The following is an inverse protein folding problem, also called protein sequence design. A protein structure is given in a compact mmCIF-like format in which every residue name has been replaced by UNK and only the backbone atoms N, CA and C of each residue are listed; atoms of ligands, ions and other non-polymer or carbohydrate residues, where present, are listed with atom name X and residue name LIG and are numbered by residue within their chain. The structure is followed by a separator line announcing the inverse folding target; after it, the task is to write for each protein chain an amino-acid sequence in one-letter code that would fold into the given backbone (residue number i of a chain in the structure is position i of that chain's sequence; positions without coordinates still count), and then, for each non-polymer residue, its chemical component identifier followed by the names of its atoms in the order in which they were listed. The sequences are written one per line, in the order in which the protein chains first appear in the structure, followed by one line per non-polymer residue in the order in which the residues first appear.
data_IF_442042267844
#
_entry.id   IF_442042267844
#
_cell.length_a   1.000
_cell.length_b   1.000
_cell.length_c   1.000
_cell.angle_alpha   90.00
_cell.angle_beta   90.00
_cell.angle_gamma   90.00
#
_symmetry.space_group_name_H-M   'P 1'
#
loop_
_entity.id
_entity.type
_entity.pdbx_description
1 polymer ?
2 non-polymer ?
3 non-polymer ?
4 water ?
#
# COMPACT_ATOMS: atom_id res chain seq x y z
N UNK A 2 12.51 -23.56 2.02
CA UNK A 2 13.62 -22.68 1.53
C UNK A 2 14.18 -21.75 2.64
N UNK A 3 15.49 -21.52 2.60
CA UNK A 3 16.21 -20.81 3.68
C UNK A 3 16.65 -19.34 3.41
N UNK A 4 17.03 -19.02 2.17
CA UNK A 4 17.47 -17.67 1.79
C UNK A 4 16.34 -16.62 1.88
N UNK A 5 16.71 -15.37 2.11
CA UNK A 5 15.74 -14.27 2.07
C UNK A 5 15.42 -13.95 0.61
N UNK A 6 14.14 -13.82 0.29
CA UNK A 6 13.69 -13.53 -1.07
C UNK A 6 13.22 -12.08 -1.17
N UNK A 7 14.07 -11.24 -1.74
CA UNK A 7 13.80 -9.81 -1.88
C UNK A 7 13.44 -9.47 -3.32
N UNK A 8 12.41 -8.65 -3.48
CA UNK A 8 12.09 -8.07 -4.79
C UNK A 8 12.84 -6.77 -4.90
N UNK A 9 13.36 -6.48 -6.09
CA UNK A 9 14.00 -5.20 -6.38
C UNK A 9 13.34 -4.64 -7.62
N UNK A 10 12.69 -3.50 -7.48
CA UNK A 10 11.82 -2.97 -8.53
C UNK A 10 11.65 -1.45 -8.46
N UNK A 11 11.54 -0.83 -9.63
CA UNK A 11 11.14 0.56 -9.74
C UNK A 11 9.85 0.61 -10.56
N UNK A 12 8.84 1.32 -10.07
CA UNK A 12 7.59 1.46 -10.79
C UNK A 12 7.02 2.87 -10.69
N UNK A 13 6.07 3.20 -11.57
CA UNK A 13 5.45 4.51 -11.55
C UNK A 13 4.17 4.53 -10.71
N UNK A 14 3.44 5.65 -10.79
CA UNK A 14 2.20 5.84 -10.02
C UNK A 14 1.06 4.87 -10.40
N UNK A 15 1.19 4.21 -11.55
CA UNK A 15 0.21 3.19 -11.97
C UNK A 15 0.84 1.78 -12.13
N UNK A 16 1.97 1.56 -11.47
CA UNK A 16 2.67 0.26 -11.46
C UNK A 16 3.42 -0.09 -12.75
N UNK A 17 3.49 0.84 -13.69
CA UNK A 17 4.24 0.58 -14.92
C UNK A 17 5.72 0.39 -14.59
N UNK A 18 6.33 -0.66 -15.16
CA UNK A 18 7.76 -0.94 -15.03
C UNK A 18 8.50 -1.02 -16.38
N UNK A 19 7.73 -1.14 -17.48
CA UNK A 19 8.31 -1.30 -18.82
C UNK A 19 7.46 -0.81 -20.00
N UNK A 20 8.15 -0.42 -21.06
CA UNK A 20 7.52 0.00 -22.32
C UNK A 20 8.40 -0.55 -23.42
N UNK A 21 7.78 -1.26 -24.36
CA UNK A 21 8.47 -1.86 -25.51
C UNK A 21 9.77 -2.58 -25.13
N UNK A 22 9.67 -3.47 -24.15
CA UNK A 22 10.81 -4.31 -23.67
C UNK A 22 12.02 -3.54 -23.14
N UNK A 23 11.77 -2.35 -22.59
CA UNK A 23 12.80 -1.46 -22.07
C UNK A 23 12.23 -0.67 -20.89
N UNK A 24 13.08 0.13 -20.25
CA UNK A 24 12.70 1.06 -19.19
C UNK A 24 12.12 2.35 -19.74
N UNK A 25 11.02 2.83 -19.14
CA UNK A 25 10.39 4.05 -19.66
C UNK A 25 11.10 5.36 -19.26
N UNK A 26 12.05 5.29 -18.33
CA UNK A 26 12.70 6.47 -17.79
C UNK A 26 14.22 6.26 -17.67
N UNK A 27 14.97 7.34 -17.53
CA UNK A 27 16.39 7.22 -17.25
C UNK A 27 16.63 7.89 -15.92
N UNK A 28 17.10 7.13 -14.94
CA UNK A 28 17.45 7.67 -13.64
C UNK A 28 18.75 7.04 -13.17
N UNK A 29 19.90 7.62 -13.59
CA UNK A 29 21.20 7.10 -13.17
C UNK A 29 21.39 7.02 -11.65
N UNK A 30 20.76 7.94 -10.91
CA UNK A 30 20.88 7.91 -9.44
C UNK A 30 20.14 6.71 -8.80
N UNK A 31 18.97 6.38 -9.33
CA UNK A 31 18.20 5.22 -8.92
C UNK A 31 18.95 3.93 -9.26
N UNK A 32 19.67 3.95 -10.38
CA UNK A 32 20.47 2.80 -10.79
C UNK A 32 21.63 2.57 -9.84
N UNK A 33 22.17 3.66 -9.30
CA UNK A 33 23.29 3.58 -8.35
C UNK A 33 22.83 2.99 -7.02
N UNK A 34 21.63 3.38 -6.59
CA UNK A 34 21.02 2.78 -5.43
C UNK A 34 20.85 1.26 -5.59
N UNK A 35 20.40 0.82 -6.77
CA UNK A 35 20.30 -0.59 -7.13
C UNK A 35 21.63 -1.33 -7.04
N UNK A 36 22.72 -0.74 -7.54
CA UNK A 36 24.06 -1.35 -7.41
C UNK A 36 24.46 -1.50 -5.95
N UNK A 37 24.32 -0.41 -5.17
CA UNK A 37 24.71 -0.39 -3.76
C UNK A 37 24.00 -1.52 -2.98
N UNK A 38 22.71 -1.70 -3.23
CA UNK A 38 21.89 -2.65 -2.49
C UNK A 38 22.11 -4.12 -2.88
N UNK A 39 22.46 -4.36 -4.14
CA UNK A 39 22.44 -5.72 -4.68
C UNK A 39 23.82 -6.31 -4.80
N UNK A 40 24.82 -5.46 -4.64
CA UNK A 40 26.19 -5.88 -4.83
C UNK A 40 26.55 -7.09 -3.95
N UNK A 41 27.11 -8.12 -4.58
CA UNK A 41 27.53 -9.34 -3.89
C UNK A 41 26.41 -10.34 -3.63
N UNK A 42 25.21 -10.05 -4.16
CA UNK A 42 24.05 -10.93 -4.00
C UNK A 42 23.51 -11.42 -5.36
N UNK A 43 22.90 -12.61 -5.38
CA UNK A 43 22.43 -13.09 -6.68
C UNK A 43 21.27 -12.26 -7.21
N UNK A 44 21.28 -12.03 -8.52
CA UNK A 44 20.18 -11.37 -9.23
C UNK A 44 19.44 -12.44 -10.01
N UNK A 45 18.12 -12.48 -9.84
CA UNK A 45 17.28 -13.45 -10.52
C UNK A 45 16.49 -12.69 -11.59
N UNK A 46 16.72 -13.03 -12.86
CA UNK A 46 16.18 -12.24 -13.95
C UNK A 46 15.38 -13.09 -14.93
N UNK A 47 14.23 -12.59 -15.34
CA UNK A 47 13.50 -13.21 -16.42
C UNK A 47 14.30 -13.10 -17.70
N UNK A 48 14.16 -14.09 -18.59
CA UNK A 48 14.93 -14.12 -19.84
C UNK A 48 14.86 -12.79 -20.58
N UNK A 49 13.65 -12.27 -20.79
CA UNK A 49 13.44 -11.01 -21.48
C UNK A 49 14.19 -9.86 -20.79
N UNK A 50 13.94 -9.67 -19.49
CA UNK A 50 14.68 -8.72 -18.69
C UNK A 50 16.18 -8.88 -18.93
N UNK A 51 16.71 -10.09 -18.81
CA UNK A 51 18.13 -10.28 -19.00
C UNK A 51 18.60 -9.84 -20.39
N UNK A 52 17.86 -10.19 -21.43
CA UNK A 52 18.29 -9.85 -22.79
C UNK A 52 18.28 -8.34 -23.05
N UNK A 53 17.38 -7.63 -22.38
CA UNK A 53 17.30 -6.18 -22.45
C UNK A 53 18.49 -5.54 -21.70
N UNK A 54 18.91 -6.15 -20.59
CA UNK A 54 20.12 -5.73 -19.92
C UNK A 54 21.30 -5.94 -20.86
N UNK A 55 21.45 -7.17 -21.37
CA UNK A 55 22.32 -7.46 -22.51
C UNK A 55 23.68 -8.03 -22.18
N UNK A 56 24.02 -8.05 -20.89
CA UNK A 56 25.34 -8.46 -20.41
C UNK A 56 25.27 -8.93 -18.95
N UNK A 57 26.17 -9.85 -18.54
CA UNK A 57 26.25 -10.21 -17.14
C UNK A 57 26.63 -9.01 -16.28
N UNK A 58 25.97 -8.86 -15.14
CA UNK A 58 26.29 -7.78 -14.21
C UNK A 58 27.40 -8.18 -13.23
N UNK A 59 28.50 -7.41 -13.19
CA UNK A 59 29.68 -7.81 -12.40
C UNK A 59 29.41 -7.91 -10.89
N UNK A 60 30.23 -8.71 -10.19
CA UNK A 60 30.15 -8.87 -8.72
C UNK A 60 28.89 -9.51 -8.16
N UNK A 61 28.12 -10.17 -9.01
CA UNK A 61 26.85 -10.80 -8.63
C UNK A 61 26.67 -12.09 -9.44
N UNK A 62 26.08 -13.11 -8.84
CA UNK A 62 25.64 -14.29 -9.58
C UNK A 62 24.44 -13.87 -10.40
N UNK A 63 24.52 -14.03 -11.72
CA UNK A 63 23.42 -13.73 -12.62
C UNK A 63 22.68 -15.02 -12.92
N UNK A 64 21.40 -15.05 -12.59
CA UNK A 64 20.58 -16.25 -12.81
C UNK A 64 19.43 -15.88 -13.70
N UNK A 65 19.35 -16.56 -14.85
CA UNK A 65 18.33 -16.26 -15.83
C UNK A 65 17.28 -17.36 -15.83
N UNK A 66 16.02 -16.92 -15.80
CA UNK A 66 14.87 -17.83 -15.76
C UNK A 66 14.20 -17.95 -17.13
N UNK A 67 14.13 -19.19 -17.62
CA UNK A 67 13.64 -19.48 -18.96
C UNK A 67 13.06 -20.90 -19.01
N UNK A 68 12.11 -21.15 -19.91
CA UNK A 68 11.51 -22.48 -20.07
C UNK A 68 12.33 -23.28 -21.08
N UNK A 69 13.27 -22.60 -21.72
CA UNK A 69 14.12 -23.12 -22.79
C UNK A 69 15.29 -23.91 -22.18
N UNK A 70 15.28 -25.22 -22.40
CA UNK A 70 16.27 -26.12 -21.79
C UNK A 70 17.63 -26.12 -22.50
N UNK A 71 17.71 -25.40 -23.62
CA UNK A 71 18.97 -25.27 -24.36
C UNK A 71 19.56 -23.86 -24.34
N UNK A 72 19.03 -23.00 -23.47
CA UNK A 72 19.52 -21.64 -23.29
C UNK A 72 20.81 -21.64 -22.47
N UNK A 73 21.83 -20.98 -23.00
CA UNK A 73 23.11 -20.80 -22.31
C UNK A 73 23.68 -19.41 -22.59
N UNK A 74 24.15 -18.76 -21.53
CA UNK A 74 24.86 -17.49 -21.67
C UNK A 74 26.16 -17.57 -20.87
N UNK A 75 27.25 -17.19 -21.52
CA UNK A 75 28.58 -17.13 -20.92
C UNK A 75 28.57 -16.17 -19.72
N UNK A 76 29.06 -16.67 -18.58
CA UNK A 76 29.13 -15.87 -17.35
C UNK A 76 27.84 -15.81 -16.52
N UNK A 77 26.82 -16.55 -16.98
CA UNK A 77 25.50 -16.57 -16.34
C UNK A 77 25.07 -17.99 -16.00
N UNK A 78 24.31 -18.13 -14.92
CA UNK A 78 23.63 -19.38 -14.59
C UNK A 78 22.19 -19.39 -15.10
N UNK A 79 21.70 -20.59 -15.44
CA UNK A 79 20.35 -20.73 -15.99
C UNK A 79 19.47 -21.63 -15.10
N UNK A 80 18.28 -21.12 -14.78
CA UNK A 80 17.28 -21.87 -14.02
C UNK A 80 15.98 -21.90 -14.79
N UNK A 81 15.17 -22.94 -14.58
CA UNK A 81 14.01 -23.16 -15.41
C UNK A 81 12.74 -23.17 -14.59
N UNK A 82 12.88 -22.94 -13.29
CA UNK A 82 11.75 -22.93 -12.37
C UNK A 82 12.14 -22.29 -11.03
N UNK A 83 11.14 -21.94 -10.23
CA UNK A 83 11.36 -21.40 -8.90
C UNK A 83 12.28 -22.34 -8.10
N UNK A 84 11.96 -23.64 -8.13
CA UNK A 84 12.67 -24.65 -7.32
C UNK A 84 14.13 -24.77 -7.72
N UNK A 85 14.40 -24.76 -9.03
CA UNK A 85 15.77 -24.83 -9.51
C UNK A 85 16.54 -23.62 -9.02
N UNK A 86 15.89 -22.47 -8.95
CA UNK A 86 16.48 -21.27 -8.38
C UNK A 86 16.78 -21.49 -6.90
N UNK A 87 15.81 -22.04 -6.17
CA UNK A 87 16.00 -22.33 -4.75
C UNK A 87 17.13 -23.34 -4.50
N UNK A 88 17.24 -24.35 -5.35
CA UNK A 88 18.40 -25.25 -5.30
C UNK A 88 19.72 -24.48 -5.54
N UNK A 89 19.80 -23.71 -6.61
CA UNK A 89 21.02 -22.95 -6.92
C UNK A 89 21.39 -21.94 -5.84
N UNK A 90 20.40 -21.49 -5.08
CA UNK A 90 20.61 -20.45 -4.06
C UNK A 90 20.48 -20.95 -2.63
N UNK A 91 20.47 -22.26 -2.43
CA UNK A 91 20.14 -22.82 -1.11
C UNK A 91 21.05 -22.33 0.05
N UNK A 92 22.28 -21.94 -0.28
CA UNK A 92 23.24 -21.44 0.71
C UNK A 92 23.39 -19.90 0.76
N UNK A 93 22.58 -19.19 -0.02
CA UNK A 93 22.68 -17.72 -0.07
C UNK A 93 21.96 -17.09 1.13
N UNK A 94 22.39 -15.88 1.51
CA UNK A 94 21.73 -15.13 2.56
C UNK A 94 20.48 -14.47 1.98
N UNK A 95 20.64 -13.79 0.84
CA UNK A 95 19.57 -13.02 0.25
C UNK A 95 19.71 -13.05 -1.27
N UNK A 96 18.59 -13.29 -1.94
CA UNK A 96 18.53 -13.17 -3.38
C UNK A 96 17.61 -12.02 -3.77
N UNK A 97 17.91 -11.40 -4.92
CA UNK A 97 17.08 -10.34 -5.44
C UNK A 97 16.31 -10.75 -6.68
N UNK A 98 14.99 -10.80 -6.58
CA UNK A 98 14.14 -11.00 -7.75
C UNK A 98 14.11 -9.65 -8.46
N UNK A 99 14.62 -9.65 -9.70
CA UNK A 99 15.05 -8.44 -10.37
C UNK A 99 14.17 -8.12 -11.58
N UNK A 100 13.16 -8.96 -11.84
CA UNK A 100 12.19 -8.69 -12.91
C UNK A 100 12.37 -9.52 -14.16
N UNK A 101 11.50 -9.35 -15.15
CA UNK A 101 10.41 -8.37 -15.11
C UNK A 101 9.13 -8.90 -14.50
N UNK A 102 7.99 -8.54 -15.10
CA UNK A 102 6.68 -8.86 -14.54
C UNK A 102 6.40 -10.36 -14.36
N UNK A 103 6.68 -11.15 -15.40
CA UNK A 103 6.41 -12.59 -15.33
C UNK A 103 7.18 -13.24 -14.21
N UNK A 104 8.44 -12.82 -14.03
CA UNK A 104 9.30 -13.34 -12.96
C UNK A 104 8.88 -12.83 -11.58
N UNK A 105 8.38 -11.59 -11.49
CA UNK A 105 7.79 -11.10 -10.23
C UNK A 105 6.56 -11.93 -9.86
N UNK A 106 5.66 -12.18 -10.82
CA UNK A 106 4.52 -13.06 -10.61
C UNK A 106 5.00 -14.43 -10.10
N UNK A 107 6.07 -14.95 -10.70
CA UNK A 107 6.55 -16.30 -10.34
C UNK A 107 6.90 -16.43 -8.88
N UNK A 108 7.60 -15.44 -8.33
CA UNK A 108 8.19 -15.52 -7.01
C UNK A 108 7.35 -14.79 -5.97
N UNK A 109 6.21 -14.27 -6.38
CA UNK A 109 5.28 -13.51 -5.52
C UNK A 109 4.82 -14.25 -4.27
N UNK A 110 4.47 -15.56 -4.40
CA UNK A 110 4.08 -16.24 -3.16
C UNK A 110 5.21 -16.33 -2.13
N UNK A 111 6.46 -16.14 -2.56
CA UNK A 111 7.63 -16.40 -1.70
C UNK A 111 8.36 -15.17 -1.11
N UNK A 112 8.00 -13.98 -1.56
CA UNK A 112 8.74 -12.74 -1.24
C UNK A 112 8.67 -12.34 0.24
N UNK A 113 9.84 -12.09 0.84
CA UNK A 113 9.98 -11.75 2.25
C UNK A 113 10.21 -10.25 2.44
N UNK A 114 10.83 -9.61 1.43
CA UNK A 114 11.27 -8.22 1.53
C UNK A 114 11.11 -7.48 0.20
N UNK A 115 10.57 -6.26 0.24
CA UNK A 115 10.33 -5.50 -0.97
C UNK A 115 11.12 -4.18 -1.05
N UNK A 116 12.09 -4.11 -1.96
CA UNK A 116 12.80 -2.87 -2.23
C UNK A 116 12.15 -2.23 -3.45
N UNK A 117 11.27 -1.27 -3.20
CA UNK A 117 10.49 -0.66 -4.26
C UNK A 117 10.69 0.85 -4.34
N UNK A 118 11.18 1.30 -5.48
CA UNK A 118 11.28 2.71 -5.79
C UNK A 118 9.99 3.14 -6.46
N UNK A 119 9.37 4.19 -5.93
CA UNK A 119 8.12 4.70 -6.48
C UNK A 119 8.34 6.01 -7.16
N UNK A 120 8.02 6.06 -8.44
CA UNK A 120 8.24 7.24 -9.27
C UNK A 120 6.94 7.99 -9.50
N UNK A 121 6.96 9.29 -9.17
CA UNK A 121 5.77 10.14 -9.16
C UNK A 121 5.46 10.76 -10.53
N UNK A 122 5.13 9.89 -11.47
CA UNK A 122 4.87 10.27 -12.85
C UNK A 122 4.09 9.13 -13.48
N UNK A 123 3.18 9.47 -14.39
CA UNK A 123 2.38 8.49 -15.11
C UNK A 123 2.92 8.25 -16.52
N UNK A 124 3.74 7.20 -16.67
CA UNK A 124 4.33 6.85 -17.96
C UNK A 124 3.38 6.04 -18.84
N UNK A 125 3.60 6.11 -20.15
CA UNK A 125 3.05 5.13 -21.08
C UNK A 125 3.82 3.84 -20.89
N UNK A 126 3.11 2.73 -20.73
CA UNK A 126 3.76 1.44 -20.57
C UNK A 126 2.90 0.25 -20.91
N UNK A 127 3.56 -0.90 -21.04
CA UNK A 127 2.85 -2.13 -21.36
C UNK A 127 3.07 -3.22 -20.31
N UNK A 128 4.07 -3.02 -19.45
CA UNK A 128 4.41 -4.01 -18.44
C UNK A 128 4.25 -3.42 -17.05
N UNK A 129 3.67 -4.21 -16.15
CA UNK A 129 3.20 -3.75 -14.86
C UNK A 129 3.73 -4.61 -13.72
N UNK A 130 3.96 -3.99 -12.57
CA UNK A 130 4.31 -4.70 -11.35
C UNK A 130 3.01 -5.22 -10.74
N UNK A 131 2.97 -6.52 -10.37
CA UNK A 131 1.73 -7.09 -9.79
C UNK A 131 1.24 -6.42 -8.50
N UNK A 132 -0.07 -6.33 -8.37
CA UNK A 132 -0.74 -5.90 -7.12
C UNK A 132 -0.30 -6.77 -5.94
N UNK A 133 -0.11 -6.12 -4.79
CA UNK A 133 0.23 -6.83 -3.55
C UNK A 133 -0.65 -6.39 -2.40
N UNK A 134 -1.14 -7.38 -1.66
CA UNK A 134 -1.78 -7.16 -0.37
C UNK A 134 -0.65 -6.95 0.62
N UNK A 135 -0.63 -5.78 1.26
CA UNK A 135 0.44 -5.40 2.21
C UNK A 135 0.12 -5.66 3.68
N UNK A 136 -1.02 -6.30 3.96
CA UNK A 136 -1.31 -6.81 5.29
C UNK A 136 -0.11 -7.62 5.80
N UNK A 137 0.30 -7.30 7.02
CA UNK A 137 1.47 -7.92 7.68
C UNK A 137 2.83 -7.59 7.01
N UNK A 138 2.88 -6.42 6.39
CA UNK A 138 4.11 -5.82 5.92
C UNK A 138 4.26 -4.46 6.56
N UNK A 139 5.47 -4.13 6.99
CA UNK A 139 5.77 -2.82 7.57
C UNK A 139 6.91 -2.16 6.81
N UNK A 140 6.70 -0.90 6.45
CA UNK A 140 7.75 -0.07 5.87
C UNK A 140 8.87 0.14 6.88
N UNK A 141 10.09 -0.22 6.51
CA UNK A 141 11.24 -0.10 7.41
C UNK A 141 12.26 0.93 6.91
N UNK A 142 12.08 1.39 5.69
CA UNK A 142 12.93 2.44 5.14
C UNK A 142 12.24 3.22 4.03
N UNK A 143 12.37 4.54 4.07
CA UNK A 143 11.86 5.45 3.04
C UNK A 143 12.79 6.68 2.94
N UNK A 144 13.10 7.10 1.72
CA UNK A 144 14.00 8.24 1.48
C UNK A 144 13.70 8.83 0.11
N UNK A 145 13.68 10.17 0.01
CA UNK A 145 13.51 10.84 -1.29
C UNK A 145 14.73 10.64 -2.16
N UNK A 146 14.51 10.32 -3.43
CA UNK A 146 15.60 10.17 -4.37
C UNK A 146 16.10 11.52 -4.85
N UNK A 147 17.30 11.52 -5.42
CA UNK A 147 17.88 12.72 -5.97
C UNK A 147 17.16 13.17 -7.25
N UNK A 148 16.50 14.33 -7.19
CA UNK A 148 15.93 14.96 -8.37
C UNK A 148 16.82 16.13 -8.80
N UNK A 149 17.38 16.03 -10.01
CA UNK A 149 18.30 17.03 -10.54
C UNK A 149 18.31 16.97 -12.07
N UNK A 150 19.14 17.82 -12.65
CA UNK A 150 19.32 17.93 -14.10
C UNK A 150 19.39 16.56 -14.81
N UNK A 151 20.09 15.59 -14.21
CA UNK A 151 20.27 14.25 -14.81
C UNK A 151 19.18 13.23 -14.43
N UNK A 152 18.40 13.53 -13.41
CA UNK A 152 17.35 12.65 -12.89
C UNK A 152 16.03 13.43 -12.76
N UNK A 153 15.29 13.51 -13.87
CA UNK A 153 14.26 14.54 -14.00
C UNK A 153 12.87 14.23 -13.41
N UNK A 154 12.73 13.19 -12.58
CA UNK A 154 11.44 12.89 -11.92
C UNK A 154 11.58 12.88 -10.41
N UNK A 155 10.46 13.06 -9.70
CA UNK A 155 10.38 12.83 -8.25
C UNK A 155 10.12 11.35 -7.97
N UNK A 156 10.91 10.77 -7.09
CA UNK A 156 10.79 9.37 -6.73
C UNK A 156 11.28 9.12 -5.31
N UNK A 157 10.76 8.07 -4.68
CA UNK A 157 11.16 7.71 -3.34
C UNK A 157 11.61 6.24 -3.28
N UNK A 158 12.61 5.98 -2.46
CA UNK A 158 13.01 4.62 -2.15
C UNK A 158 12.18 4.12 -1.00
N UNK A 159 11.53 2.97 -1.16
CA UNK A 159 10.80 2.31 -0.09
C UNK A 159 11.34 0.91 0.14
N UNK A 160 11.37 0.48 1.40
CA UNK A 160 11.67 -0.90 1.73
C UNK A 160 10.62 -1.43 2.70
N UNK A 161 9.98 -2.54 2.34
CA UNK A 161 9.02 -3.20 3.21
C UNK A 161 9.50 -4.57 3.65
N UNK A 162 9.19 -4.94 4.89
CA UNK A 162 9.45 -6.31 5.37
C UNK A 162 8.16 -7.04 5.79
N UNK A 163 8.03 -8.30 5.36
CA UNK A 163 6.93 -9.15 5.80
C UNK A 163 7.12 -9.52 7.28
N UNK A 164 6.05 -9.50 8.08
CA UNK A 164 6.16 -9.75 9.52
C UNK A 164 6.04 -11.22 9.94
N UNK A 165 6.63 -11.54 11.10
CA UNK A 165 6.75 -12.89 11.71
C UNK A 165 8.04 -13.62 11.31
N UNK B 1 -22.74 -12.84 15.52
CA UNK B 1 -24.08 -12.27 15.10
C UNK B 1 -24.04 -11.55 13.75
N UNK B 2 -23.21 -10.51 13.66
CA UNK B 2 -22.93 -9.85 12.38
C UNK B 2 -21.66 -10.47 11.80
N UNK B 3 -21.59 -10.55 10.48
CA UNK B 3 -20.51 -11.29 9.83
C UNK B 3 -19.71 -10.51 8.79
N UNK B 4 -20.08 -9.25 8.61
CA UNK B 4 -19.22 -8.31 7.90
C UNK B 4 -18.10 -7.84 8.83
N UNK B 5 -16.96 -7.54 8.23
CA UNK B 5 -15.85 -6.97 8.96
C UNK B 5 -16.16 -5.49 9.21
N UNK B 6 -15.98 -5.05 10.44
CA UNK B 6 -16.25 -3.66 10.83
C UNK B 6 -14.95 -2.90 10.99
N UNK B 7 -14.64 -2.07 9.99
CA UNK B 7 -13.39 -1.31 9.98
C UNK B 7 -13.65 0.17 10.25
N UNK B 8 -12.79 0.76 11.07
CA UNK B 8 -12.79 2.20 11.27
C UNK B 8 -11.81 2.80 10.27
N UNK B 9 -12.24 3.89 9.63
CA UNK B 9 -11.36 4.65 8.75
C UNK B 9 -11.29 6.07 9.30
N UNK B 10 -10.10 6.48 9.75
CA UNK B 10 -9.95 7.75 10.44
C UNK B 10 -8.57 8.36 10.26
N UNK B 11 -8.52 9.69 10.27
CA UNK B 11 -7.30 10.45 10.37
C UNK B 11 -7.38 11.33 11.62
N UNK B 12 -6.33 11.31 12.43
CA UNK B 12 -6.30 12.11 13.65
C UNK B 12 -4.92 12.67 13.95
N UNK B 13 -4.87 13.70 14.79
CA UNK B 13 -3.60 14.33 15.13
C UNK B 13 -3.01 13.73 16.40
N UNK B 14 -1.92 14.29 16.90
CA UNK B 14 -1.23 13.71 18.07
C UNK B 14 -2.14 13.63 19.29
N UNK B 15 -3.04 14.60 19.43
CA UNK B 15 -4.00 14.62 20.55
C UNK B 15 -5.40 14.09 20.21
N UNK B 16 -5.48 13.24 19.18
CA UNK B 16 -6.76 12.63 18.73
C UNK B 16 -7.81 13.57 18.11
N UNK B 17 -7.42 14.82 17.80
CA UNK B 17 -8.33 15.75 17.13
C UNK B 17 -8.62 15.23 15.72
N UNK B 18 -9.90 15.19 15.36
CA UNK B 18 -10.34 14.83 14.02
C UNK B 18 -11.14 15.95 13.32
N UNK B 19 -11.59 16.94 14.07
CA UNK B 19 -12.39 18.03 13.51
C UNK B 19 -12.36 19.36 14.25
N UNK B 20 -12.60 20.44 13.48
CA UNK B 20 -12.69 21.80 14.00
C UNK B 20 -13.83 22.49 13.27
N UNK B 21 -14.76 23.08 14.03
CA UNK B 21 -15.94 23.76 13.48
C UNK B 21 -16.63 22.98 12.35
N UNK B 22 -16.96 21.72 12.62
CA UNK B 22 -17.67 20.85 11.64
C UNK B 22 -16.93 20.65 10.31
N UNK B 23 -15.61 20.62 10.38
CA UNK B 23 -14.81 20.45 9.19
C UNK B 23 -13.49 19.80 9.55
N UNK B 24 -12.69 19.51 8.53
CA UNK B 24 -11.35 18.99 8.72
C UNK B 24 -10.37 20.11 9.02
N UNK B 25 -9.46 19.89 9.98
CA UNK B 25 -8.48 20.94 10.35
C UNK B 25 -7.29 21.08 9.40
N UNK B 26 -7.17 20.16 8.44
CA UNK B 26 -6.01 20.10 7.56
C UNK B 26 -6.43 19.72 6.16
N UNK B 27 -5.59 20.06 5.18
CA UNK B 27 -5.83 19.65 3.80
C UNK B 27 -4.67 18.76 3.35
N UNK B 28 -4.96 17.47 3.21
CA UNK B 28 -3.99 16.47 2.74
C UNK B 28 -4.57 15.65 1.59
N UNK B 29 -4.49 16.18 0.35
CA UNK B 29 -5.01 15.44 -0.82
C UNK B 29 -4.43 14.03 -0.99
N UNK B 30 -3.17 13.83 -0.60
CA UNK B 30 -2.55 12.50 -0.73
C UNK B 30 -3.20 11.48 0.23
N UNK B 31 -3.57 11.94 1.43
CA UNK B 31 -4.17 11.08 2.45
C UNK B 31 -5.57 10.72 1.96
N UNK B 32 -6.18 11.66 1.27
CA UNK B 32 -7.52 11.46 0.71
C UNK B 32 -7.56 10.41 -0.41
N UNK B 33 -6.55 10.42 -1.27
CA UNK B 33 -6.36 9.37 -2.29
C UNK B 33 -6.10 7.98 -1.67
N UNK B 34 -5.44 7.92 -0.51
CA UNK B 34 -5.30 6.64 0.22
C UNK B 34 -6.66 6.14 0.72
N UNK B 35 -7.48 7.05 1.23
CA UNK B 35 -8.86 6.78 1.62
C UNK B 35 -9.72 6.26 0.44
N UNK B 36 -9.58 6.87 -0.74
CA UNK B 36 -10.32 6.42 -1.93
C UNK B 36 -9.98 4.98 -2.37
N UNK B 37 -8.67 4.65 -2.39
CA UNK B 37 -8.23 3.30 -2.76
C UNK B 37 -8.75 2.24 -1.78
N UNK B 38 -8.50 2.46 -0.50
CA UNK B 38 -8.88 1.53 0.55
C UNK B 38 -10.39 1.23 0.63
N UNK B 39 -11.22 2.23 0.34
CA UNK B 39 -12.66 2.12 0.58
C UNK B 39 -13.50 1.84 -0.66
N UNK B 40 -12.89 1.92 -1.86
CA UNK B 40 -13.62 1.78 -3.12
C UNK B 40 -14.34 0.45 -3.21
N UNK B 41 -15.63 0.51 -3.53
CA UNK B 41 -16.42 -0.69 -3.61
C UNK B 41 -16.96 -1.23 -2.27
N UNK B 42 -16.73 -0.49 -1.18
CA UNK B 42 -17.20 -0.90 0.15
C UNK B 42 -18.12 0.14 0.75
N UNK B 43 -19.10 -0.27 1.57
CA UNK B 43 -19.97 0.74 2.15
C UNK B 43 -19.24 1.68 3.10
N UNK B 44 -19.63 2.94 3.08
CA UNK B 44 -19.17 3.94 4.03
C UNK B 44 -20.32 4.26 4.97
N UNK B 45 -20.04 4.21 6.27
CA UNK B 45 -21.03 4.49 7.29
C UNK B 45 -20.69 5.83 7.90
N UNK B 46 -21.57 6.80 7.69
CA UNK B 46 -21.26 8.17 8.09
C UNK B 46 -22.31 8.70 9.05
N UNK B 47 -21.87 9.41 10.08
CA UNK B 47 -22.79 10.17 10.92
C UNK B 47 -23.38 11.30 10.10
N UNK B 48 -24.61 11.72 10.44
CA UNK B 48 -25.34 12.74 9.70
C UNK B 48 -24.51 14.03 9.51
N UNK B 49 -23.93 14.51 10.61
CA UNK B 49 -23.08 15.70 10.54
C UNK B 49 -21.93 15.50 9.56
N UNK B 50 -21.14 14.45 9.77
CA UNK B 50 -20.08 14.08 8.83
C UNK B 50 -20.56 14.09 7.39
N UNK B 51 -21.71 13.44 7.14
CA UNK B 51 -22.22 13.38 5.78
C UNK B 51 -22.51 14.76 5.22
N UNK B 52 -23.20 15.59 6.00
CA UNK B 52 -23.56 16.92 5.53
C UNK B 52 -22.33 17.81 5.26
N UNK B 53 -21.23 17.54 5.97
CA UNK B 53 -20.00 18.28 5.75
C UNK B 53 -19.37 17.83 4.44
N UNK B 54 -19.45 16.53 4.16
CA UNK B 54 -18.99 16.00 2.88
C UNK B 54 -19.84 16.64 1.77
N UNK B 55 -21.16 16.56 1.90
CA UNK B 55 -22.07 17.35 1.08
C UNK B 55 -22.68 16.64 -0.12
N UNK B 56 -22.12 15.48 -0.48
CA UNK B 56 -22.54 14.75 -1.69
C UNK B 56 -22.27 13.25 -1.54
N UNK B 57 -23.07 12.42 -2.22
CA UNK B 57 -22.78 10.97 -2.21
C UNK B 57 -21.40 10.71 -2.82
N UNK B 58 -20.64 9.81 -2.22
CA UNK B 58 -19.33 9.44 -2.76
C UNK B 58 -19.49 8.28 -3.73
N UNK B 59 -19.02 8.44 -4.98
CA UNK B 59 -19.23 7.43 -6.03
C UNK B 59 -18.58 6.06 -5.75
N UNK B 60 -19.14 5.00 -6.34
CA UNK B 60 -18.58 3.65 -6.26
C UNK B 60 -18.63 2.99 -4.89
N UNK B 61 -19.48 3.51 -4.00
CA UNK B 61 -19.61 3.01 -2.63
C UNK B 61 -21.05 3.18 -2.18
N UNK B 62 -21.56 2.24 -1.38
CA UNK B 62 -22.85 2.43 -0.70
C UNK B 62 -22.65 3.46 0.38
N UNK B 63 -23.39 4.58 0.32
CA UNK B 63 -23.33 5.62 1.33
C UNK B 63 -24.48 5.45 2.31
N UNK B 64 -24.14 5.24 3.58
CA UNK B 64 -25.15 5.00 4.60
C UNK B 64 -25.00 6.07 5.68
N UNK B 65 -26.08 6.81 5.89
CA UNK B 65 -26.07 7.91 6.81
C UNK B 65 -26.85 7.53 8.05
N UNK B 66 -26.25 7.77 9.20
CA UNK B 66 -26.81 7.42 10.48
C UNK B 66 -27.39 8.66 11.16
N UNK B 67 -28.68 8.62 11.47
CA UNK B 67 -29.43 9.75 12.04
C UNK B 67 -30.60 9.23 12.89
N UNK B 68 -30.97 9.97 13.94
CA UNK B 68 -32.12 9.60 14.77
C UNK B 68 -33.42 10.09 14.14
N UNK B 69 -33.28 10.83 13.04
CA UNK B 69 -34.36 11.51 12.35
C UNK B 69 -35.02 10.54 11.37
N UNK B 70 -36.27 10.17 11.65
CA UNK B 70 -36.96 9.12 10.88
C UNK B 70 -37.52 9.62 9.53
N UNK B 71 -37.45 10.93 9.32
CA UNK B 71 -37.85 11.55 8.04
C UNK B 71 -36.71 12.09 7.20
N UNK B 72 -35.47 11.72 7.55
CA UNK B 72 -34.29 12.07 6.78
C UNK B 72 -34.17 11.23 5.50
N UNK B 73 -34.03 11.90 4.36
CA UNK B 73 -33.81 11.24 3.06
C UNK B 73 -32.83 12.05 2.21
N UNK B 74 -31.90 11.35 1.57
CA UNK B 74 -30.97 11.96 0.63
C UNK B 74 -30.91 11.08 -0.62
N UNK B 75 -31.12 11.71 -1.78
CA UNK B 75 -31.07 11.02 -3.08
C UNK B 75 -29.68 10.45 -3.34
N UNK B 76 -29.62 9.13 -3.58
CA UNK B 76 -28.36 8.42 -3.80
C UNK B 76 -27.71 7.84 -2.55
N UNK B 77 -28.38 7.99 -1.41
CA UNK B 77 -27.86 7.51 -0.13
C UNK B 77 -28.87 6.67 0.61
N UNK B 78 -28.37 5.70 1.37
CA UNK B 78 -29.21 4.92 2.28
C UNK B 78 -29.19 5.52 3.69
N UNK B 79 -30.31 5.40 4.39
CA UNK B 79 -30.40 5.91 5.76
C UNK B 79 -30.62 4.79 6.80
N UNK B 80 -29.80 4.79 7.85
CA UNK B 80 -29.97 3.89 8.99
C UNK B 80 -30.15 4.71 10.25
N UNK B 81 -30.78 4.13 11.26
CA UNK B 81 -31.14 4.87 12.47
C UNK B 81 -30.58 4.23 13.73
N UNK B 82 -29.79 3.17 13.54
CA UNK B 82 -29.16 2.47 14.65
C UNK B 82 -28.07 1.52 14.15
N UNK B 83 -27.23 1.03 15.06
CA UNK B 83 -26.20 0.04 14.72
C UNK B 83 -26.86 -1.16 14.02
N UNK B 84 -27.95 -1.64 14.58
CA UNK B 84 -28.58 -2.86 14.06
C UNK B 84 -29.13 -2.70 12.65
N UNK B 85 -29.81 -1.58 12.39
CA UNK B 85 -30.30 -1.28 11.05
C UNK B 85 -29.12 -1.24 10.08
N UNK B 86 -27.99 -0.71 10.53
CA UNK B 86 -26.77 -0.77 9.71
C UNK B 86 -26.37 -2.21 9.46
N UNK B 87 -26.31 -3.03 10.51
CA UNK B 87 -25.96 -4.44 10.34
C UNK B 87 -26.93 -5.18 9.45
N UNK B 88 -28.24 -4.91 9.57
CA UNK B 88 -29.22 -5.44 8.62
C UNK B 88 -28.92 -5.04 7.17
N UNK B 89 -28.71 -3.74 6.93
CA UNK B 89 -28.42 -3.23 5.60
C UNK B 89 -27.12 -3.80 5.00
N UNK B 90 -26.17 -4.17 5.86
CA UNK B 90 -24.87 -4.67 5.42
C UNK B 90 -24.66 -6.15 5.74
N UNK B 91 -25.75 -6.86 5.99
CA UNK B 91 -25.73 -8.29 6.32
C UNK B 91 -24.75 -9.07 5.44
N UNK B 92 -24.81 -8.81 4.13
CA UNK B 92 -24.08 -9.61 3.14
C UNK B 92 -22.75 -9.02 2.72
N UNK B 93 -22.33 -7.94 3.38
CA UNK B 93 -21.13 -7.23 2.95
C UNK B 93 -19.87 -7.91 3.43
N UNK B 94 -18.78 -7.69 2.69
CA UNK B 94 -17.45 -8.20 3.08
C UNK B 94 -16.89 -7.39 4.24
N UNK B 95 -16.87 -6.07 4.05
CA UNK B 95 -16.24 -5.17 4.98
C UNK B 95 -16.94 -3.84 4.86
N UNK B 96 -17.23 -3.22 6.00
CA UNK B 96 -17.82 -1.88 6.01
C UNK B 96 -16.87 -0.92 6.69
N UNK B 97 -16.89 0.33 6.26
CA UNK B 97 -16.01 1.36 6.82
C UNK B 97 -16.77 2.39 7.66
N UNK B 98 -16.55 2.36 8.98
CA UNK B 98 -17.08 3.39 9.83
C UNK B 98 -16.23 4.63 9.59
N UNK B 99 -16.89 5.67 9.12
CA UNK B 99 -16.22 6.75 8.43
C UNK B 99 -16.29 8.05 9.21
N UNK B 100 -16.88 7.98 10.41
CA UNK B 100 -16.98 9.15 11.27
C UNK B 100 -18.31 9.86 11.24
N UNK B 101 -18.48 10.90 12.07
CA UNK B 101 -17.43 11.45 12.94
C UNK B 101 -17.38 10.83 14.32
N UNK B 102 -17.11 11.63 15.34
CA UNK B 102 -16.88 11.10 16.70
C UNK B 102 -18.06 10.30 17.26
N UNK B 103 -19.28 10.83 17.15
CA UNK B 103 -20.45 10.16 17.71
C UNK B 103 -20.68 8.80 17.07
N UNK B 104 -20.41 8.71 15.77
CA UNK B 104 -20.55 7.46 15.05
C UNK B 104 -19.42 6.47 15.36
N UNK B 105 -18.20 6.98 15.62
CA UNK B 105 -17.11 6.11 16.08
C UNK B 105 -17.43 5.54 17.47
N UNK B 106 -17.93 6.39 18.37
CA UNK B 106 -18.40 5.94 19.68
C UNK B 106 -19.47 4.84 19.53
N UNK B 107 -20.42 5.04 18.61
CA UNK B 107 -21.53 4.08 18.39
C UNK B 107 -21.04 2.67 18.04
N UNK B 108 -20.07 2.59 17.14
CA UNK B 108 -19.63 1.31 16.60
C UNK B 108 -18.40 0.74 17.31
N UNK B 109 -17.92 1.45 18.32
CA UNK B 109 -16.70 1.09 19.05
C UNK B 109 -16.70 -0.31 19.67
N UNK B 110 -17.83 -0.74 20.28
CA UNK B 110 -17.82 -2.11 20.80
C UNK B 110 -17.68 -3.20 19.72
N UNK B 111 -17.88 -2.84 18.44
CA UNK B 111 -17.94 -3.81 17.34
C UNK B 111 -16.74 -3.83 16.36
N UNK B 112 -15.81 -2.91 16.53
CA UNK B 112 -14.77 -2.70 15.52
C UNK B 112 -13.74 -3.85 15.50
N UNK B 113 -13.49 -4.40 14.30
CA UNK B 113 -12.53 -5.50 14.10
C UNK B 113 -11.18 -5.03 13.57
N UNK B 114 -11.16 -3.90 12.84
CA UNK B 114 -9.97 -3.42 12.13
C UNK B 114 -9.89 -1.90 12.16
N UNK B 115 -8.69 -1.36 12.37
CA UNK B 115 -8.52 0.09 12.45
C UNK B 115 -7.57 0.60 11.37
N UNK B 116 -8.10 1.43 10.45
CA UNK B 116 -7.27 2.13 9.46
C UNK B 116 -7.10 3.55 9.95
N UNK B 117 -5.99 3.81 10.62
CA UNK B 117 -5.79 5.09 11.28
C UNK B 117 -4.56 5.82 10.76
N UNK B 118 -4.78 6.99 10.17
CA UNK B 118 -3.70 7.86 9.78
C UNK B 118 -3.39 8.76 10.95
N UNK B 119 -2.12 8.75 11.38
CA UNK B 119 -1.67 9.60 12.48
C UNK B 119 -0.86 10.79 11.97
N UNK B 120 -1.33 12.00 12.29
CA UNK B 120 -0.67 13.22 11.84
C UNK B 120 0.14 13.86 12.98
N UNK B 121 1.39 14.21 12.69
CA UNK B 121 2.37 14.62 13.69
C UNK B 121 2.36 16.13 13.78
N UNK B 122 1.25 16.65 14.30
CA UNK B 122 1.00 18.07 14.49
C UNK B 122 -0.10 18.17 15.52
N UNK B 123 -0.07 19.24 16.33
CA UNK B 123 -1.13 19.52 17.29
C UNK B 123 -2.06 20.64 16.78
N UNK B 124 -3.22 20.25 16.26
CA UNK B 124 -4.22 21.18 15.73
C UNK B 124 -5.15 21.69 16.82
N UNK B 125 -5.68 22.89 16.62
CA UNK B 125 -6.84 23.36 17.38
C UNK B 125 -8.02 22.58 16.88
N UNK B 126 -8.82 22.04 17.78
CA UNK B 126 -10.00 21.27 17.40
C UNK B 126 -11.02 21.14 18.51
N UNK B 127 -12.19 20.64 18.15
CA UNK B 127 -13.29 20.45 19.11
C UNK B 127 -13.82 19.03 19.08
N UNK B 128 -13.42 18.26 18.06
CA UNK B 128 -13.89 16.90 17.90
C UNK B 128 -12.74 15.92 17.91
N UNK B 129 -12.94 14.82 18.61
CA UNK B 129 -11.88 13.90 19.00
C UNK B 129 -12.24 12.45 18.69
N UNK B 130 -11.22 11.68 18.33
CA UNK B 130 -11.36 10.24 18.14
C UNK B 130 -11.29 9.60 19.52
N UNK B 131 -12.26 8.70 19.84
CA UNK B 131 -12.30 8.08 21.18
C UNK B 131 -11.06 7.28 21.54
N UNK B 132 -10.61 7.38 22.79
CA UNK B 132 -9.53 6.54 23.32
C UNK B 132 -9.84 5.05 23.09
N UNK B 133 -8.81 4.28 22.78
CA UNK B 133 -8.96 2.83 22.64
C UNK B 133 -7.85 2.16 23.40
N UNK B 134 -8.19 1.07 24.08
CA UNK B 134 -7.20 0.20 24.66
C UNK B 134 -6.63 -0.62 23.52
N UNK B 135 -5.33 -0.46 23.26
CA UNK B 135 -4.65 -1.13 22.13
C UNK B 135 -3.88 -2.42 22.51
N UNK B 136 -4.18 -2.98 23.69
CA UNK B 136 -3.49 -4.19 24.18
C UNK B 136 -3.85 -5.45 23.36
N UNK B 137 -5.10 -5.54 22.92
CA UNK B 137 -5.55 -6.66 22.07
C UNK B 137 -5.35 -6.47 20.53
N UNK B 138 -4.64 -5.42 20.14
CA UNK B 138 -4.51 -5.08 18.72
C UNK B 138 -3.09 -5.26 18.19
N UNK B 139 -3.00 -5.83 17.00
CA UNK B 139 -1.75 -6.07 16.32
C UNK B 139 -1.64 -5.06 15.20
N UNK B 140 -0.52 -4.36 15.10
CA UNK B 140 -0.28 -3.51 13.94
C UNK B 140 0.17 -4.39 12.78
N UNK B 141 -0.57 -4.33 11.66
CA UNK B 141 -0.28 -5.18 10.51
C UNK B 141 0.23 -4.39 9.32
N UNK B 142 0.19 -3.06 9.41
CA UNK B 142 0.72 -2.20 8.35
C UNK B 142 1.02 -0.81 8.86
N UNK B 143 2.18 -0.28 8.46
CA UNK B 143 2.58 1.11 8.72
C UNK B 143 3.44 1.63 7.54
N UNK B 144 3.19 2.88 7.15
CA UNK B 144 3.88 3.49 5.99
C UNK B 144 3.86 5.01 6.16
N UNK B 145 4.97 5.66 5.83
CA UNK B 145 5.04 7.11 5.92
C UNK B 145 4.23 7.70 4.77
N UNK B 146 3.39 8.68 5.08
CA UNK B 146 2.65 9.42 4.06
C UNK B 146 3.53 10.39 3.30
N UNK B 147 3.04 10.82 2.13
CA UNK B 147 3.76 11.78 1.30
C UNK B 147 3.70 13.19 1.89
N UNK B 148 4.84 13.70 2.33
CA UNK B 148 5.00 15.09 2.71
C UNK B 148 5.66 15.86 1.58
N UNK B 149 4.95 16.86 1.05
CA UNK B 149 5.44 17.74 -0.04
C UNK B 149 4.66 19.08 0.05
N UNK B 150 4.82 20.00 -0.92
CA UNK B 150 4.16 21.33 -0.83
C UNK B 150 2.61 21.32 -0.81
N UNK B 151 2.00 20.30 -1.40
CA UNK B 151 0.54 20.17 -1.34
C UNK B 151 0.08 19.39 -0.09
N UNK B 152 1.04 18.79 0.62
CA UNK B 152 0.76 17.98 1.81
C UNK B 152 1.71 18.32 2.95
N UNK B 153 1.42 19.43 3.65
CA UNK B 153 2.45 20.08 4.46
C UNK B 153 2.66 19.55 5.89
N UNK B 154 2.21 18.35 6.22
CA UNK B 154 2.48 17.74 7.53
C UNK B 154 3.14 16.37 7.39
N UNK B 155 3.84 15.93 8.44
CA UNK B 155 4.30 14.55 8.53
C UNK B 155 3.14 13.73 9.10
N UNK B 156 2.92 12.54 8.52
CA UNK B 156 1.85 11.64 8.93
C UNK B 156 2.15 10.22 8.48
N UNK B 157 1.57 9.25 9.19
CA UNK B 157 1.80 7.83 8.88
C UNK B 157 0.48 7.09 8.75
N UNK B 158 0.42 6.13 7.83
CA UNK B 158 -0.72 5.24 7.73
C UNK B 158 -0.45 4.06 8.63
N UNK B 159 -1.41 3.76 9.51
CA UNK B 159 -1.35 2.60 10.38
C UNK B 159 -2.59 1.76 10.18
N UNK B 160 -2.42 0.44 10.23
CA UNK B 160 -3.55 -0.48 10.22
C UNK B 160 -3.39 -1.50 11.36
N UNK B 161 -4.43 -1.62 12.18
CA UNK B 161 -4.41 -2.58 13.27
C UNK B 161 -5.50 -3.61 13.09
N UNK B 162 -5.23 -4.83 13.53
CA UNK B 162 -6.25 -5.89 13.53
C UNK B 162 -6.49 -6.40 14.95
N UNK B 163 -7.76 -6.62 15.28
CA UNK B 163 -8.11 -7.20 16.57
C UNK B 163 -7.71 -8.65 16.61
N UNK B 164 -7.03 -9.00 17.71
CA UNK B 164 -6.71 -10.39 18.06
C UNK B 164 -7.92 -11.02 18.76
N UNK B 165 -8.37 -12.17 18.24
CA UNK B 165 -9.62 -12.83 18.69
C UNK B 165 -10.84 -12.07 18.14
#
# INVERSE_FOLDING_TARGET
HHHMRVSFMVAMDENRVIGKDNNLPWRLPSELQYVKKTTMGHPLIMGRKNYEAIGRPLPGRRNIIVTRNEGYHVEGCEVAHSVEEVFELCKNEEEIFIFGGAQIYDLFLPYVDKLYITKIHHAFEGDTFFPEMDMTNWKEVFVEKGLTDEKNPYTYYYHVYEKQQ
HHHMRVSFMVAMDENRVIGKDNNLPWRLPSELQYVKKTTMGHPLIMGRKNYEAIGRPLPGRRNIIVTRNEGYHVEGCEVAHSVEEVFELCKNEEEIFIFGGAQIYDLFLPYVDKLYITKIHHAFEGDTFFPEMDMTNWKEVFVEKGLTDEKNPYTYYYHVYEKQQ
#
